data_IF_645974469659
#
_entry.id   IF_645974469659
#
_cell.length_a   1.000
_cell.length_b   1.000
_cell.length_c   1.000
_cell.angle_alpha   90.00
_cell.angle_beta   90.00
_cell.angle_gamma   90.00
#
_symmetry.space_group_name_H-M   'P 1'
#
loop_
_entity.id
_entity.type
_entity.pdbx_description
1 polymer ?
#
# COMPACT_ATOMS: atom_id res chain seq x y z
N UNK A 1 -25.86 1.50 3.06
CA UNK A 1 -24.48 2.12 2.24
C UNK A 1 -24.30 3.25 1.93
N UNK A 2 -23.48 4.02 2.54
CA UNK A 2 -23.38 5.62 2.65
C UNK A 2 -22.37 5.73 1.17
N UNK A 3 -22.72 6.86 0.32
CA UNK A 3 -22.15 7.04 -0.95
C UNK A 3 -20.64 6.94 -0.81
N UNK A 4 -19.82 7.79 0.18
CA UNK A 4 -18.56 7.89 0.25
C UNK A 4 -17.84 6.25 0.44
N UNK A 5 -18.94 5.45 1.12
CA UNK A 5 -18.33 3.94 1.54
C UNK A 5 -17.88 3.26 0.13
N UNK A 6 -18.79 3.46 -0.59
CA UNK A 6 -19.07 2.75 -2.27
C UNK A 6 -17.70 3.60 -2.70
N UNK A 7 -17.48 4.86 -2.59
CA UNK A 7 -16.47 5.51 -3.55
C UNK A 7 -15.04 4.81 -2.60
N UNK A 8 -14.71 4.70 -1.14
CA UNK A 8 -13.83 4.09 -0.92
C UNK A 8 -13.75 2.89 -1.16
N UNK A 9 -14.73 2.01 -1.24
CA UNK A 9 -14.61 0.74 -2.10
C UNK A 9 -14.21 0.46 -3.31
N UNK A 10 -14.65 1.39 -4.19
CA UNK A 10 -14.16 0.95 -5.33
C UNK A 10 -12.91 2.08 -5.95
N UNK A 11 -12.10 2.76 -4.57
CA UNK A 11 -10.67 2.68 -4.81
C UNK A 11 -9.74 1.97 -3.68
N UNK A 12 -10.48 0.68 -3.08
CA UNK A 12 -9.56 -0.31 -2.68
C UNK A 12 -9.29 -1.50 -3.52
N UNK A 13 -10.75 -1.37 -4.37
CA UNK A 13 -10.50 -2.12 -5.24
C UNK A 13 -9.97 -2.14 -6.45
N UNK A 14 -9.62 -0.62 -7.16
CA UNK A 14 -8.32 -0.12 -7.60
C UNK A 14 -7.22 -0.22 -7.62
N UNK A 15 -6.80 0.08 -6.32
CA UNK A 15 -5.16 -0.22 -5.70
C UNK A 15 -5.23 -1.98 -5.65
N UNK A 16 -6.09 -2.60 -5.34
CA UNK A 16 -5.93 -4.05 -5.15
C UNK A 16 -6.04 -4.56 -6.44
N UNK A 17 -6.32 -4.22 -7.73
CA UNK A 17 -6.28 -4.76 -8.72
C UNK A 17 -5.21 -3.70 -9.54
N UNK A 18 -4.83 -3.05 -9.10
CA UNK A 18 -3.69 -2.44 -9.40
C UNK A 18 -2.24 -3.11 -9.03
N UNK A 19 -2.38 -3.77 -7.86
CA UNK A 19 -1.13 -4.80 -7.20
C UNK A 19 -0.88 -6.04 -7.50
N UNK A 20 -2.02 -6.54 -8.80
CA UNK A 20 -1.92 -7.50 -9.20
C UNK A 20 -1.29 -8.04 -10.58
N UNK A 21 -1.01 -6.49 -10.82
CA UNK A 21 -0.54 -6.66 -12.13
C UNK A 21 1.39 -6.25 -11.53
N UNK A 22 2.04 -7.18 -12.86
CA UNK A 22 3.17 -6.93 -12.79
C UNK A 22 4.04 -5.39 -12.88
N UNK A 23 5.09 -4.79 -11.33
CA UNK A 23 5.51 -3.38 -11.69
C UNK A 23 6.63 -4.10 -11.73
N UNK A 24 7.55 -2.85 -12.34
CA UNK A 24 8.94 -3.14 -12.46
C UNK A 24 9.55 -2.42 -11.61
N UNK A 25 8.80 -1.69 -11.05
CA UNK A 25 9.06 -0.64 -9.74
C UNK A 25 8.57 -0.69 -8.20
N UNK A 26 9.32 -1.54 -7.53
CA UNK A 26 9.01 -1.52 -5.98
C UNK A 26 8.50 -0.34 -5.38
N UNK A 27 8.95 1.21 -5.76
CA UNK A 27 8.42 2.15 -4.77
C UNK A 27 6.82 1.99 -5.55
N UNK A 28 6.58 2.10 -6.80
CA UNK A 28 4.96 1.98 -7.16
C UNK A 28 3.82 0.81 -6.55
N UNK A 29 4.82 -0.37 -6.18
CA UNK A 29 4.06 -1.20 -5.65
C UNK A 29 3.63 -0.71 -3.88
N UNK A 30 4.71 0.44 -3.14
CA UNK A 30 4.63 0.25 -1.83
C UNK A 30 3.08 1.40 -2.08
N UNK A 31 3.32 2.71 -2.77
CA UNK A 31 2.48 3.53 -3.12
C UNK A 31 0.65 2.79 -3.41
N UNK A 32 0.63 1.60 -3.85
CA UNK A 32 -0.45 1.06 -4.03
C UNK A 32 -1.25 0.64 -3.07
N UNK A 33 -0.34 -0.25 -1.74
CA UNK A 33 -0.29 -0.42 -0.47
C UNK A 33 -0.80 0.80 0.32
N UNK A 34 -0.38 1.44 0.57
CA UNK A 34 -0.34 2.61 1.27
C UNK A 34 -1.66 3.55 0.75
N UNK A 35 -2.64 3.42 -1.11
CA UNK A 35 -3.35 3.95 -1.25
C UNK A 35 -4.74 2.62 -0.67
N UNK A 36 -4.41 1.25 -0.64
CA UNK A 36 -5.44 0.70 -0.42
C UNK A 36 -5.79 0.38 1.09
N UNK A 37 -4.40 1.01 2.11
CA UNK A 37 -4.63 0.99 3.68
C UNK A 37 -5.50 2.20 3.61
N UNK A 38 -5.15 3.54 3.03
CA UNK A 38 -6.11 4.60 3.47
C UNK A 38 -7.00 4.37 3.19
N UNK A 39 -7.44 4.07 2.05
CA UNK A 39 -8.91 3.60 1.76
C UNK A 39 -10.04 2.78 2.91
N UNK A 40 -9.40 1.97 3.17
CA UNK A 40 -9.72 1.09 5.07
C UNK A 40 -9.81 1.85 5.82
N UNK A 41 -8.80 2.45 5.72
CA UNK A 41 -9.16 3.63 7.43
C UNK A 41 -10.02 4.62 7.11
N UNK A 42 -10.46 5.26 5.47
CA UNK A 42 -11.48 6.18 5.94
C UNK A 42 -13.00 5.45 5.85
N UNK A 43 -12.67 3.96 5.55
CA UNK A 43 -13.93 2.99 6.00
C UNK A 43 -14.20 2.64 7.28
N UNK A 44 -13.23 2.67 8.07
CA UNK A 44 -13.19 2.47 9.37
C UNK A 44 -14.16 3.37 10.04
N UNK A 45 -13.16 4.82 9.75
CA UNK A 45 -13.80 6.20 10.13
C UNK A 45 -15.09 6.22 9.97
N UNK A 46 -15.67 5.93 8.81
CA UNK A 46 -17.05 6.15 8.24
C UNK A 46 -18.19 4.86 9.19
N UNK A 47 -17.32 3.86 9.24
CA UNK A 47 -17.86 2.72 10.15
C UNK A 47 -18.37 3.00 11.42
N UNK A 48 -17.96 4.07 12.36
CA UNK A 48 -17.71 4.83 13.29
C UNK A 48 -18.11 4.15 14.68
N UNK A 49 -19.07 3.64 14.81
CA UNK A 49 -19.71 2.16 16.16
C UNK A 49 -18.93 1.19 15.97
N UNK A 50 -18.11 0.92 15.14
CA UNK A 50 -17.53 -0.44 15.15
C UNK A 50 -16.17 -0.79 15.77
N UNK A 51 -15.33 0.85 15.34
CA UNK A 51 -13.74 0.54 15.88
C UNK A 51 -13.66 1.88 17.04
N UNK A 52 -12.98 0.94 18.21
CA UNK A 52 -12.69 2.16 18.64
C UNK A 52 -11.49 2.83 18.27
N UNK A 53 -11.41 4.34 18.90
CA UNK A 53 -10.24 5.20 18.25
C UNK A 53 -8.77 5.09 18.68
N UNK A 54 -8.76 3.65 19.86
CA UNK A 54 -7.57 3.27 20.11
C UNK A 54 -7.30 2.26 19.02
N UNK A 55 -8.00 1.48 17.75
CA UNK A 55 -8.34 0.57 17.10
C UNK A 55 -7.36 1.26 15.89
N UNK A 56 -7.88 2.61 15.43
CA UNK A 56 -7.49 3.17 14.23
C UNK A 56 -6.17 3.89 14.59
N UNK A 57 -5.52 4.28 15.64
CA UNK A 57 -4.14 4.96 16.38
C UNK A 57 -3.41 3.58 15.68
N UNK A 58 -3.64 2.06 16.23
CA UNK A 58 -3.08 0.91 16.12
C UNK A 58 -2.74 0.43 14.62
N UNK A 59 -3.92 0.87 14.05
CA UNK A 59 -3.63 0.52 12.49
C UNK A 59 -2.84 1.71 11.81
N UNK A 60 -2.90 2.76 11.81
CA UNK A 60 -2.01 3.37 11.43
C UNK A 60 -0.61 3.19 11.64
N UNK A 61 -0.51 3.25 13.00
CA UNK A 61 1.01 2.62 13.15
C UNK A 61 1.32 1.03 13.15
N UNK A 62 0.66 0.38 12.51
CA UNK A 62 0.93 -0.62 11.44
C UNK A 62 1.22 -0.52 10.05
N UNK A 63 0.05 0.59 9.41
CA UNK A 63 0.53 0.78 8.28
C UNK A 63 1.87 1.53 8.15
N UNK A 64 1.98 2.58 8.85
CA UNK A 64 3.16 3.41 8.97
C UNK A 64 4.86 2.53 9.00
N UNK A 65 4.50 1.74 10.10
CA UNK A 65 5.84 0.54 10.17
C UNK A 65 6.01 -0.62 9.07
N UNK A 66 4.61 -1.16 8.38
CA UNK A 66 4.83 -2.05 7.19
C UNK A 66 5.52 -1.40 6.24
N UNK A 67 4.99 0.45 5.62
CA UNK A 67 6.13 1.34 4.64
C UNK A 67 7.20 1.66 4.96
N UNK A 68 7.79 1.51 6.41
CA UNK A 68 9.20 1.74 7.14
C UNK A 68 9.99 0.29 6.52
N UNK A 69 9.17 -0.68 7.07
CA UNK A 69 9.78 -1.81 6.11
C UNK A 69 10.15 -2.25 4.94
N UNK A 70 9.30 -1.37 4.10
CA UNK A 70 8.84 -1.78 2.83
C UNK A 70 10.05 -0.87 2.24
N UNK A 71 10.22 0.65 2.45
CA UNK A 71 11.41 1.43 1.70
C UNK A 71 12.73 0.88 2.62
N UNK A 72 13.13 -0.10 3.78
CA UNK A 72 14.33 -0.68 4.37
C UNK A 72 14.47 -1.72 3.20
N UNK A 73 13.37 -2.54 2.59
CA UNK A 73 13.93 -3.50 1.80
C UNK A 73 14.23 -2.73 0.63
N UNK A 74 13.58 -1.89 0.00
CA UNK A 74 13.39 -1.13 -1.13
C UNK A 74 15.69 -0.85 -1.20
N UNK A 75 15.65 0.10 0.10
CA UNK A 75 17.00 0.50 -0.04
C UNK A 75 18.15 -0.87 -0.16
N UNK A 76 17.29 -1.76 0.69
CA UNK A 76 18.84 -3.21 0.16
C UNK A 76 18.84 -3.69 -0.86
N UNK A 77 17.57 -3.87 -1.55
CA UNK A 77 17.26 -4.09 -2.96
C UNK A 77 18.71 -3.35 -3.68
N UNK A 78 18.28 -1.63 -3.91
CA UNK A 78 18.97 -1.18 -5.27
C UNK A 78 20.51 -0.70 -4.38
N UNK A 79 20.85 -1.47 -3.11
CA UNK A 79 21.96 -1.57 -2.86
C UNK A 79 22.74 -2.82 -3.08
N UNK A 80 22.21 -3.89 -3.47
CA UNK A 80 22.26 -5.42 -4.04
C UNK A 80 21.88 -5.56 -5.14
N UNK A 81 22.29 -4.41 -6.12
CA UNK A 81 21.82 -4.78 -7.38
C UNK A 81 21.98 -5.67 -8.53
N UNK A 82 23.49 -6.62 -7.90
CA UNK A 82 23.64 -7.70 -8.20
C UNK A 82 22.64 -8.77 -8.18
N UNK A 83 21.82 -8.82 -7.04
CA UNK A 83 21.01 -10.08 -6.71
C UNK A 83 19.46 -10.01 -8.32
N UNK A 84 19.55 -9.22 -9.04
CA UNK A 84 18.47 -9.44 -10.04
C UNK A 84 17.35 -9.63 -10.53
N UNK A 85 16.88 -9.31 -9.28
CA UNK A 85 15.34 -9.23 -9.01
C UNK A 85 14.91 -7.46 -9.42
N UNK A 86 15.67 -6.38 -9.25
CA UNK A 86 15.25 -5.67 -9.75
C UNK A 86 16.18 -4.48 -10.62
N UNK A 87 16.38 -4.72 -11.95
CA UNK A 87 17.51 -4.28 -12.55
C UNK A 87 16.10 -2.75 -13.13
N UNK A 88 16.68 -2.20 -12.19
CA UNK A 88 16.03 -0.69 -12.89
C UNK A 88 15.98 -0.20 -14.30
N UNK A 89 17.21 -0.83 -14.60
CA UNK A 89 17.20 -1.39 -16.00
C UNK A 89 16.73 -2.51 -16.41
N UNK A 90 15.43 -2.13 -17.70
CA UNK A 90 14.97 -2.61 -18.43
C UNK A 90 16.88 -2.79 -19.44
N UNK A 91 17.45 -4.37 -19.30
CA UNK A 91 18.32 -4.65 -20.45
C UNK A 91 18.09 -4.71 -21.62
N UNK A 92 17.34 -3.26 -22.28
CA UNK A 92 17.08 -3.40 -23.73
C UNK A 92 18.31 -3.02 -24.10
N UNK A 93 18.43 -4.25 -24.18
CA UNK A 93 19.46 -3.57 -25.89
C UNK A 93 18.22 -3.35 -27.30
#
# INVERSE_FOLDING_TARGET
MSWSFAMFSLVLMSMVGGMLKHFSNFLSYLILVEGACVSLGAMMIQAGSSMPVLGLFVFLVLVASETSMGLGLMVGLMRNAESGVYSLYSQGE
#
